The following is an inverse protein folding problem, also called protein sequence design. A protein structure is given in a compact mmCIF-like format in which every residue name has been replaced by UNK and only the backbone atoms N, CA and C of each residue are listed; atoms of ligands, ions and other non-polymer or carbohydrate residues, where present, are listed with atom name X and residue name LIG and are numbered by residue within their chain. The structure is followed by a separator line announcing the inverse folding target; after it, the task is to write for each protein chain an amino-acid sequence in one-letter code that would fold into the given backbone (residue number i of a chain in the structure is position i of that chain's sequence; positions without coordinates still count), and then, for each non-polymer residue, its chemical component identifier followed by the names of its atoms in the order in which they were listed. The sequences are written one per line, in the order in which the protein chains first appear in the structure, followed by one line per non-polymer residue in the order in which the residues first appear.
data_IF_040049454013
#
_entry.id   IF_040049454013
#
_cell.length_a   1.000
_cell.length_b   1.000
_cell.length_c   1.000
_cell.angle_alpha   90.00
_cell.angle_beta   90.00
_cell.angle_gamma   90.00
#
_symmetry.space_group_name_H-M   'P 1'
#
loop_
_entity.id
_entity.type
_entity.pdbx_description
1 polymer ?
#
# COMPACT_ATOMS: atom_id res chain seq x y z
N UNK A 1 -41.75 -7.63 11.45
CA UNK A 1 -41.05 -6.84 12.25
C UNK A 1 -41.43 -5.54 11.77
N UNK A 2 -42.23 -4.40 12.62
CA UNK A 2 -42.82 -3.09 12.56
C UNK A 2 -41.48 -2.27 12.98
N UNK A 3 -40.64 -1.79 11.96
CA UNK A 3 -39.82 -0.93 12.18
C UNK A 3 -40.72 0.41 12.52
N UNK A 4 -40.02 1.04 14.38
CA UNK A 4 -40.36 2.10 14.84
C UNK A 4 -40.04 3.11 14.60
N UNK A 5 -40.00 4.55 13.70
CA UNK A 5 -39.16 5.47 13.54
C UNK A 5 -39.30 7.00 14.39
N UNK A 6 -40.64 6.78 15.60
CA UNK A 6 -40.75 8.24 15.92
C UNK A 6 -39.61 7.84 17.54
N UNK A 7 -39.13 6.96 17.61
CA UNK A 7 -37.68 7.79 18.40
C UNK A 7 -36.67 7.88 18.19
N UNK A 8 -36.06 7.69 16.93
CA UNK A 8 -34.65 7.89 16.10
C UNK A 8 -34.29 9.12 16.57
N UNK A 9 -33.41 9.45 17.57
CA UNK A 9 -32.43 10.30 17.87
C UNK A 9 -31.00 10.50 16.45
N UNK A 10 -31.87 10.53 15.42
CA UNK A 10 -30.81 11.08 14.41
C UNK A 10 -29.41 11.67 14.23
N UNK A 11 -29.94 12.40 15.07
CA UNK A 11 -28.89 14.07 15.26
C UNK A 11 -28.04 13.45 15.98
N UNK A 12 -27.98 12.37 16.86
CA UNK A 12 -27.17 11.94 18.18
C UNK A 12 -26.15 11.10 17.28
N UNK A 13 -26.49 10.26 16.46
CA UNK A 13 -25.92 9.47 15.34
C UNK A 13 -25.47 10.27 14.22
N UNK A 14 -25.95 11.29 13.98
CA UNK A 14 -25.35 12.09 12.39
C UNK A 14 -23.74 12.31 12.40
N UNK A 15 -22.99 12.56 13.72
CA UNK A 15 -21.73 13.38 13.85
C UNK A 15 -20.86 11.88 13.40
N UNK A 16 -21.42 11.18 14.68
CA UNK A 16 -20.20 9.99 14.35
C UNK A 16 -20.68 9.24 13.32
N UNK A 17 -21.66 8.80 12.81
CA UNK A 17 -21.90 8.48 11.34
C UNK A 17 -20.85 9.02 10.39
N UNK A 18 -21.00 10.94 10.16
CA UNK A 18 -20.42 11.58 9.19
C UNK A 18 -18.80 11.39 9.51
N UNK A 19 -18.36 11.12 10.69
CA UNK A 19 -16.83 11.40 11.33
C UNK A 19 -16.61 9.89 10.56
N UNK A 20 -16.77 8.41 10.80
CA UNK A 20 -16.57 7.24 9.82
C UNK A 20 -17.20 7.36 8.40
N UNK A 21 -17.79 7.87 7.95
CA UNK A 21 -17.96 8.03 6.66
C UNK A 21 -16.65 8.80 6.06
N UNK A 22 -16.28 10.05 6.51
CA UNK A 22 -15.04 10.62 5.89
C UNK A 22 -13.62 9.73 6.13
N UNK A 23 -13.25 9.10 7.63
CA UNK A 23 -12.44 8.55 8.04
C UNK A 23 -12.15 7.44 6.79
N UNK A 24 -13.41 6.61 6.54
CA UNK A 24 -13.29 5.53 5.58
C UNK A 24 -13.25 5.88 4.32
N UNK A 25 -13.48 6.94 3.65
CA UNK A 25 -13.22 7.71 2.09
C UNK A 25 -12.60 8.92 2.20
N UNK A 26 -11.34 8.93 3.11
CA UNK A 26 -10.70 9.95 2.66
C UNK A 26 -9.57 9.78 1.85
N UNK A 27 -9.33 8.57 1.69
CA UNK A 27 -8.20 7.56 1.10
C UNK A 27 -8.70 7.66 -0.42
N UNK A 28 -10.11 7.82 -0.70
CA UNK A 28 -11.13 8.09 -1.78
C UNK A 28 -10.76 9.53 -2.69
N UNK A 29 -10.83 10.32 -1.51
CA UNK A 29 -10.88 11.77 -1.48
C UNK A 29 -9.34 12.02 -2.53
N UNK A 30 -8.57 11.55 -1.97
CA UNK A 30 -6.63 11.84 -2.75
C UNK A 30 -7.20 11.44 -3.92
N UNK A 31 -7.32 9.77 -4.50
CA UNK A 31 -7.16 9.27 -5.77
C UNK A 31 -8.41 10.00 -6.92
N UNK A 32 -9.74 10.12 -6.08
CA UNK A 32 -10.63 11.24 -6.92
C UNK A 32 -10.64 12.22 -7.39
N UNK A 33 -10.03 13.25 -6.58
CA UNK A 33 -9.27 14.63 -6.37
C UNK A 33 -8.16 14.98 -8.09
N UNK A 34 -7.00 13.71 -7.64
CA UNK A 34 -6.27 13.71 -8.94
C UNK A 34 -6.93 13.02 -10.26
N UNK A 35 -7.96 12.41 -10.11
CA UNK A 35 -9.03 12.38 -11.82
C UNK A 35 -9.50 13.23 -11.60
N UNK A 36 -10.38 14.20 -11.13
CA UNK A 36 -10.90 15.58 -11.75
C UNK A 36 -10.20 16.18 -12.15
N UNK A 37 -8.71 16.60 -11.83
CA UNK A 37 -7.85 17.52 -11.73
C UNK A 37 -7.20 17.19 -13.03
N UNK A 38 -6.87 15.87 -13.41
CA UNK A 38 -6.09 15.27 -14.14
C UNK A 38 -7.07 15.97 -16.09
N UNK A 39 -8.31 15.44 -15.11
CA UNK A 39 -9.72 15.52 -16.67
C UNK A 39 -9.89 17.13 -16.83
N UNK A 40 -9.59 18.00 -15.61
CA UNK A 40 -10.06 19.67 -16.16
C UNK A 40 -9.09 20.08 -16.16
N UNK A 41 -8.13 19.55 -16.11
CA UNK A 41 -6.49 20.56 -16.66
C UNK A 41 -5.32 20.11 -17.35
N UNK A 42 -5.68 18.29 -17.57
CA UNK A 42 -4.47 17.64 -18.48
C UNK A 42 -5.85 17.64 -19.97
N UNK A 43 -6.44 16.31 -19.86
CA UNK A 43 -7.24 15.68 -20.85
C UNK A 43 -7.80 14.21 -20.54
N UNK A 44 -8.73 13.76 -20.97
CA UNK A 44 -9.35 12.60 -20.66
C UNK A 44 -8.17 11.02 -20.66
N UNK A 45 -7.23 11.84 -22.15
CA UNK A 45 -6.21 10.37 -22.50
C UNK A 45 -5.43 10.16 -20.61
N UNK A 46 -4.89 11.48 -19.94
CA UNK A 46 -4.59 11.60 -19.06
C UNK A 46 -5.00 11.01 -17.88
N UNK A 47 -6.35 11.11 -17.82
CA UNK A 47 -7.49 10.72 -16.49
C UNK A 47 -7.06 8.91 -17.18
N UNK A 48 -7.32 8.15 -18.44
CA UNK A 48 -7.19 6.78 -18.47
C UNK A 48 -5.88 6.35 -17.84
N UNK A 49 -4.96 6.90 -18.19
CA UNK A 49 -3.30 6.62 -18.41
C UNK A 49 -3.37 6.29 -16.63
N UNK A 50 -3.48 7.42 -15.95
CA UNK A 50 -3.78 7.80 -14.29
C UNK A 50 -4.26 6.11 -13.98
N UNK A 51 -5.79 6.38 -14.35
CA UNK A 51 -6.73 5.10 -13.79
C UNK A 51 -6.30 4.31 -14.05
N UNK A 52 -5.20 3.50 -15.43
CA UNK A 52 -5.06 2.08 -15.34
C UNK A 52 -3.34 1.72 -14.97
N UNK A 53 -2.86 2.86 -14.70
CA UNK A 53 -1.58 2.93 -13.67
C UNK A 53 -2.25 2.28 -12.34
N UNK A 54 -2.81 3.05 -11.72
CA UNK A 54 -3.76 3.28 -10.34
C UNK A 54 -4.31 1.55 -10.16
N UNK A 55 -5.03 1.54 -10.99
CA UNK A 55 -6.29 0.32 -11.04
C UNK A 55 -5.45 -1.50 -10.92
N UNK A 56 -4.36 -1.47 -11.84
CA UNK A 56 -3.60 -2.24 -11.54
C UNK A 56 -2.98 -2.58 -10.73
N UNK A 57 -1.95 -1.87 -10.32
CA UNK A 57 -1.13 -1.47 -9.30
C UNK A 57 -1.98 -2.29 -7.54
N UNK A 58 -3.45 -1.51 -7.54
CA UNK A 58 -4.45 -1.80 -6.69
C UNK A 58 -5.21 -3.02 -6.64
N UNK A 59 -5.13 -3.64 -7.89
CA UNK A 59 -5.64 -5.29 -7.68
C UNK A 59 -4.81 -6.25 -7.68
N UNK A 60 -3.23 -5.94 -7.52
CA UNK A 60 -2.66 -6.93 -7.13
C UNK A 60 -2.43 -6.15 -5.87
N UNK A 61 -2.21 -5.34 -5.38
CA UNK A 61 -2.16 -4.97 -3.72
C UNK A 61 -3.32 -5.55 -2.92
N UNK A 62 -4.36 -5.80 -3.68
CA UNK A 62 -5.85 -6.37 -2.25
C UNK A 62 -5.46 -7.80 -2.12
N UNK A 63 -4.23 -8.35 -2.29
CA UNK A 63 -4.17 -9.80 -1.91
C UNK A 63 -3.14 -9.49 -0.69
N UNK A 64 -2.22 -8.79 -0.34
CA UNK A 64 -1.40 -8.74 0.62
C UNK A 64 -2.05 -7.29 1.71
N UNK A 65 -3.23 -6.69 0.99
CA UNK A 65 -4.28 -5.72 2.36
C UNK A 65 -4.78 -7.04 3.06
N UNK A 66 -5.48 -8.08 2.68
CA UNK A 66 -6.04 -9.16 3.45
C UNK A 66 -5.64 -9.27 4.81
N UNK A 67 -4.24 -9.04 4.89
CA UNK A 67 -3.20 -9.22 6.32
C UNK A 67 -3.64 -8.01 6.81
N UNK A 68 -3.54 -7.01 6.56
CA UNK A 68 -4.13 -5.58 7.42
C UNK A 68 -5.72 -6.34 7.94
N UNK A 69 -6.32 -6.44 6.80
CA UNK A 69 -7.82 -6.38 7.52
C UNK A 69 -8.59 -7.75 8.49
N UNK A 70 -7.72 -8.42 8.34
CA UNK A 70 -7.43 -9.43 9.15
C UNK A 70 -6.84 -9.47 10.71
N UNK A 71 -5.81 -8.46 10.71
CA UNK A 71 -5.50 -7.97 11.97
C UNK A 71 -5.76 -6.93 12.72
N UNK A 72 -6.96 -6.25 12.30
CA UNK A 72 -7.49 -4.83 12.64
C UNK A 72 -7.95 -5.59 13.93
N UNK A 73 -9.45 -6.66 14.21
CA UNK A 73 -9.62 -6.97 15.17
C UNK A 73 -8.86 -8.08 15.89
N UNK A 74 -8.04 -8.83 15.20
CA UNK A 74 -7.43 -9.33 16.37
C UNK A 74 -6.24 -8.28 17.21
N UNK A 75 -5.54 -7.51 16.64
CA UNK A 75 -4.75 -6.35 17.23
C UNK A 75 -5.44 -6.16 18.50
N UNK A 76 -6.95 -5.09 18.15
CA UNK A 76 -8.31 -4.39 19.02
C UNK A 76 -7.96 -5.64 19.65
N UNK A 77 -8.45 -6.42 19.75
CA UNK A 77 -8.40 -7.57 21.49
C UNK A 77 -7.15 -7.94 21.73
N UNK A 78 -6.35 -8.20 21.48
CA UNK A 78 -4.80 -8.51 22.17
C UNK A 78 -4.49 -6.69 22.46
N UNK A 79 -4.75 -6.08 22.23
CA UNK A 79 -4.43 -4.64 23.16
C UNK A 79 -5.29 -4.39 24.10
N UNK A 80 -6.53 -4.80 24.41
CA UNK A 80 -7.56 -4.61 25.75
C UNK A 80 -7.47 -5.65 25.93
N UNK A 81 -7.19 -7.09 25.92
CA UNK A 81 -7.50 -8.14 26.64
C UNK A 81 -6.04 -8.53 27.15
N UNK A 82 -5.11 -8.86 26.08
CA UNK A 82 -3.48 -9.95 26.61
C UNK A 82 -2.85 -8.29 27.07
N UNK A 83 -2.62 -7.29 26.79
CA UNK A 83 -1.77 -6.12 27.08
C UNK A 83 -1.10 -5.84 25.99
N UNK A 84 -0.19 -4.71 25.90
CA UNK A 84 0.52 -3.94 25.07
C UNK A 84 1.61 -4.70 24.42
N UNK A 85 2.22 -5.59 24.84
CA UNK A 85 3.82 -6.47 24.71
C UNK A 85 3.23 -7.77 23.78
N UNK A 86 2.50 -7.96 24.00
CA UNK A 86 1.51 -9.27 23.07
C UNK A 86 0.88 -8.46 21.90
N UNK A 87 0.31 -7.26 22.18
CA UNK A 87 0.00 -6.12 20.88
C UNK A 87 1.10 -6.44 20.18
N UNK A 88 2.36 -5.46 20.59
CA UNK A 88 3.12 -5.00 19.76
C UNK A 88 3.90 -6.25 19.00
N UNK A 89 4.15 -7.03 19.66
CA UNK A 89 4.77 -8.46 19.17
C UNK A 89 3.83 -9.37 17.91
N UNK A 90 2.58 -9.07 18.17
CA UNK A 90 1.73 -9.26 16.38
C UNK A 90 1.73 -8.29 15.75
N UNK A 91 1.77 -7.08 16.12
CA UNK A 91 1.66 -5.66 15.40
C UNK A 91 2.97 -6.06 14.74
N UNK A 92 4.31 -6.09 15.19
CA UNK A 92 5.27 -6.03 14.19
C UNK A 92 5.27 -7.48 13.78
N UNK A 93 4.62 -8.77 13.88
CA UNK A 93 4.44 -10.03 12.73
C UNK A 93 3.47 -9.62 11.64
N UNK A 94 2.28 -8.65 12.14
CA UNK A 94 1.62 -8.47 10.57
C UNK A 94 2.68 -7.48 9.55
N UNK A 95 3.33 -6.27 10.33
CA UNK A 95 4.06 -5.63 9.83
C UNK A 95 5.23 -6.07 8.60
N UNK A 96 5.71 -7.16 9.13
CA UNK A 96 6.93 -8.33 8.50
C UNK A 96 6.23 -8.70 7.72
N UNK A 97 4.69 -9.63 7.87
CA UNK A 97 4.24 -10.32 6.80
C UNK A 97 3.78 -9.36 5.69
N UNK A 98 3.37 -8.29 6.18
CA UNK A 98 3.11 -7.26 4.69
C UNK A 98 3.78 -7.02 4.28
N UNK A 99 5.58 -6.60 4.67
CA UNK A 99 6.18 -6.31 3.84
C UNK A 99 6.56 -7.55 2.73
N UNK A 100 6.12 -8.72 3.42
CA UNK A 100 7.35 -9.86 2.83
C UNK A 100 6.53 -10.13 1.45
N UNK A 101 5.52 -9.98 1.22
CA UNK A 101 4.75 -9.86 -0.23
C UNK A 101 4.65 -8.85 -0.74
N UNK A 102 3.99 -7.22 -0.51
CA UNK A 102 3.91 -6.05 -0.92
C UNK A 102 5.12 -5.78 -1.54
N UNK A 103 6.41 -5.34 -0.80
CA UNK A 103 7.51 -4.93 -1.58
C UNK A 103 8.29 -5.82 -2.66
N UNK A 104 8.33 -6.75 -2.62
CA UNK A 104 8.71 -8.13 -3.84
C UNK A 104 7.73 -7.74 -4.79
N UNK A 105 6.04 -7.68 -4.63
CA UNK A 105 5.35 -7.56 -5.91
C UNK A 105 4.87 -6.16 -6.13
N UNK A 106 5.75 -4.90 -5.54
CA UNK A 106 5.06 -3.69 -6.09
C UNK A 106 6.91 -3.88 -7.07
N UNK A 107 7.66 -3.93 -6.85
CA UNK A 107 9.24 -4.22 -7.27
C UNK A 107 9.00 -4.97 -8.70
N UNK A 108 7.87 -6.09 -8.49
CA UNK A 108 8.11 -7.30 -9.39
C UNK A 108 7.36 -6.55 -10.35
N UNK A 109 6.16 -5.65 -9.95
CA UNK A 109 5.59 -5.07 -11.24
C UNK A 109 6.16 -4.26 -12.14
N UNK A 110 6.80 -3.24 -11.04
CA UNK A 110 8.08 -1.97 -11.40
C UNK A 110 9.28 -2.51 -12.50
N UNK A 111 9.14 -3.44 -12.84
CA UNK A 111 10.51 -3.68 -13.36
C UNK A 111 9.74 -4.83 -14.92
N UNK A 112 8.52 -5.32 -14.95
CA UNK A 112 7.48 -6.03 -15.48
C UNK A 112 6.53 -4.55 -15.93
N UNK A 113 6.78 -3.29 -15.75
CA UNK A 113 5.44 -2.67 -16.10
C UNK A 113 5.16 -2.34 -17.56
N UNK A 114 6.21 -2.37 -18.32
CA UNK A 114 5.97 -2.62 -19.89
C UNK A 114 5.38 -3.47 -20.33
N UNK A 115 5.88 -4.87 -19.55
CA UNK A 115 5.28 -6.33 -20.34
C UNK A 115 3.16 -6.00 -19.40
N UNK A 116 3.53 -5.81 -18.38
CA UNK A 116 1.97 -5.70 -17.89
C UNK A 116 1.05 -4.47 -18.69
N UNK A 117 1.78 -3.44 -18.51
CA UNK A 117 0.56 -2.91 -19.52
C UNK A 117 0.54 -3.37 -20.88
N UNK A 118 1.51 -3.89 -21.53
CA UNK A 118 0.79 -4.33 -22.87
C UNK A 118 -0.21 -5.71 -22.83
N UNK A 119 0.29 -6.42 -22.34
CA UNK A 119 -0.60 -7.24 -21.67
C UNK A 119 -2.56 -7.04 -21.41
N UNK A 120 -1.93 -6.02 -20.15
CA UNK A 120 -3.46 -5.56 -19.49
C UNK A 120 -4.18 -4.65 -20.51
N UNK A 121 -3.89 -3.76 -20.96
CA UNK A 121 -4.62 -2.43 -21.49
C UNK A 121 -3.83 -2.03 -23.47
N UNK A 122 -3.02 -3.42 -23.84
CA UNK A 122 -2.31 -3.17 -24.57
C UNK A 122 -1.52 -1.88 -25.36
N UNK A 123 -0.56 -2.09 -26.60
CA UNK A 123 0.20 -1.12 -26.97
C UNK A 123 -0.07 0.68 -26.71
N UNK A 124 -1.35 -0.03 -27.21
CA UNK A 124 -1.88 1.39 -27.25
C UNK A 124 -1.36 2.65 -25.82
N UNK A 125 -1.50 2.00 -24.94
CA UNK A 125 -1.86 2.35 -23.28
C UNK A 125 -0.14 2.79 -23.37
N UNK A 126 1.12 2.32 -23.90
CA UNK A 126 2.49 2.23 -23.55
C UNK A 126 2.68 3.86 -22.88
N UNK A 127 1.71 4.79 -22.74
CA UNK A 127 2.02 5.96 -22.08
C UNK A 127 2.18 5.88 -20.54
N UNK A 128 1.30 4.91 -20.15
CA UNK A 128 0.68 4.24 -18.74
C UNK A 128 2.16 3.63 -17.80
N UNK A 129 3.17 3.43 -18.72
CA UNK A 129 4.31 2.35 -18.12
C UNK A 129 4.66 2.87 -17.17
N UNK A 130 5.33 4.76 -17.36
CA UNK A 130 6.09 5.13 -16.58
C UNK A 130 4.94 5.81 -15.08
N UNK A 131 4.04 6.23 -15.01
CA UNK A 131 3.29 6.33 -14.21
C UNK A 131 2.80 4.69 -13.53
N UNK A 132 2.84 3.70 -13.78
CA UNK A 132 2.66 2.55 -13.30
C UNK A 132 3.81 2.20 -12.43
N UNK A 133 5.26 2.30 -13.01
CA UNK A 133 6.32 2.57 -12.09
C UNK A 133 6.21 3.22 -11.02
N UNK A 134 5.56 4.55 -11.15
CA UNK A 134 5.50 5.69 -9.62
C UNK A 134 4.30 5.28 -9.33
N UNK A 135 3.51 4.01 -9.76
CA UNK A 135 2.25 4.28 -8.75
C UNK A 135 2.90 2.80 -7.94
N UNK A 136 3.78 1.72 -8.31
CA UNK A 136 3.99 0.83 -7.91
C UNK A 136 4.68 1.39 -6.24
N UNK A 137 5.83 2.34 -6.33
CA UNK A 137 6.24 2.71 -5.18
C UNK A 137 5.49 3.75 -4.50
N UNK A 138 4.92 4.61 -4.58
CA UNK A 138 3.29 4.98 -4.50
C UNK A 138 2.31 4.37 -3.50
N UNK A 139 2.18 2.67 -3.91
CA UNK A 139 1.61 2.04 -3.15
C UNK A 139 2.33 1.40 -2.09
N UNK A 140 3.62 1.56 -2.00
CA UNK A 140 4.22 0.82 -0.58
C UNK A 140 3.76 1.93 0.28
N UNK A 141 4.21 3.47 -0.18
CA UNK A 141 3.70 4.40 0.90
C UNK A 141 2.38 3.88 1.66
N UNK A 142 1.28 4.20 0.53
CA UNK A 142 -0.08 3.72 1.21
C UNK A 142 -0.12 2.56 2.09
N UNK A 143 0.87 1.22 1.59
CA UNK A 143 0.51 0.23 2.97
C UNK A 143 1.24 0.58 3.53
N UNK A 144 2.28 1.36 3.95
CA UNK A 144 2.68 1.86 5.17
C UNK A 144 1.97 2.79 6.19
N UNK A 145 1.38 3.52 5.41
CA UNK A 145 0.31 4.60 5.85
C UNK A 145 -0.98 3.83 6.58
N UNK A 146 -1.34 2.93 5.48
CA UNK A 146 -2.49 2.13 6.15
C UNK A 146 -2.41 1.15 7.40
N UNK A 147 -1.04 0.76 7.07
CA UNK A 147 -0.78 0.34 9.04
C UNK A 147 -0.61 0.97 9.47
N UNK A 148 0.20 1.76 9.93
CA UNK A 148 -0.44 3.24 10.84
C UNK A 148 -1.81 3.49 10.95
N UNK A 149 -2.75 3.55 10.23
CA UNK A 149 -4.13 3.93 10.58
C UNK A 149 -4.73 2.66 11.04
N UNK A 150 -4.78 1.58 10.34
CA UNK A 150 -5.43 0.88 10.48
C UNK A 150 -5.16 -0.62 12.15
N UNK A 151 -3.85 -0.53 11.93
CA UNK A 151 -3.16 -1.34 12.53
C UNK A 151 -2.64 -0.75 14.32
N UNK A 152 -2.46 0.87 13.94
CA UNK A 152 -1.81 1.00 15.34
C UNK A 152 -2.76 2.06 15.96
N UNK A 153 -3.24 3.58 14.93
CA UNK A 153 -4.25 4.30 15.36
C UNK A 153 -5.58 3.51 15.83
N UNK A 154 -6.25 3.10 15.02
CA UNK A 154 -7.86 2.59 15.16
C UNK A 154 -7.79 1.94 16.49
N UNK A 155 -6.99 0.63 16.76
CA UNK A 155 -6.87 0.14 17.80
C UNK A 155 -6.87 0.56 19.37
N UNK A 156 -5.90 1.95 19.41
CA UNK A 156 -5.57 2.95 20.36
C UNK A 156 -6.91 3.98 20.25
N UNK A 157 -7.73 4.05 19.77
CA UNK A 157 -9.05 5.10 19.72
C UNK A 157 -8.52 5.89 19.87
N UNK A 158 -7.96 6.16 18.26
CA UNK A 158 -6.82 7.64 17.96
C UNK A 158 -7.79 8.13 16.39
N UNK A 159 -8.69 7.63 16.04
CA UNK A 159 -9.70 7.85 14.61
C UNK A 159 -9.26 9.49 14.58
N UNK A 160 -9.95 10.12 15.59
CA UNK A 160 -9.71 11.77 15.78
C UNK A 160 -8.34 12.55 14.90
N UNK A 161 -7.28 11.66 15.34
CA UNK A 161 -6.11 12.02 14.97
C UNK A 161 -5.80 11.49 13.29
N UNK A 162 -6.37 9.88 13.06
CA UNK A 162 -6.57 9.98 11.44
C UNK A 162 -7.09 11.01 10.71
N UNK A 163 -8.24 11.29 11.02
CA UNK A 163 -8.81 12.41 10.91
C UNK A 163 -7.98 13.64 10.05
N UNK A 164 -7.67 13.84 11.25
CA UNK A 164 -6.90 15.33 11.42
C UNK A 164 -5.92 15.39 10.22
N UNK A 165 -4.87 14.34 10.35
CA UNK A 165 -3.76 14.29 10.00
C UNK A 165 -4.02 14.12 8.18
N UNK A 166 -5.06 13.24 7.98
CA UNK A 166 -5.30 12.76 6.61
C UNK A 166 -6.24 14.42 5.98
N UNK A 167 -6.81 14.90 6.55
CA UNK A 167 -7.65 15.60 6.02
C UNK A 167 -6.49 17.07 5.88
N UNK A 168 -5.56 17.11 6.87
CA UNK A 168 -4.37 18.55 6.39
C UNK A 168 -3.62 17.91 5.32
N UNK A 169 -2.83 16.52 5.57
CA UNK A 169 -2.47 16.24 4.23
C UNK A 169 -2.95 16.12 2.98
N UNK A 170 -4.25 16.04 2.94
CA UNK A 170 -5.15 16.15 1.63
C UNK A 170 -5.18 17.24 1.32
N UNK A 171 -5.65 18.24 1.87
CA UNK A 171 -5.35 19.80 1.84
C UNK A 171 -4.09 20.04 1.11
N UNK A 172 -2.98 19.22 1.45
CA UNK A 172 -1.50 19.59 1.02
C UNK A 172 -1.54 18.97 -0.68
N UNK A 173 -1.79 17.73 -0.55
CA UNK A 173 -2.13 17.17 -1.35
C UNK A 173 -2.31 18.40 -3.06
N UNK A 174 -3.53 18.75 -2.66
CA UNK A 174 -4.16 19.46 -3.69
C UNK A 174 -3.69 20.83 -4.04
N UNK A 175 -3.51 21.37 -2.77
CA UNK A 175 -2.45 22.47 -2.79
C UNK A 175 -1.02 22.40 -3.72
N UNK A 176 -0.45 21.71 -3.36
CA UNK A 176 0.70 20.77 -4.74
C UNK A 176 0.35 20.71 -5.59
N UNK A 177 -1.01 19.87 -6.24
CA UNK A 177 -1.40 19.61 -7.59
C UNK A 177 -1.86 20.75 -8.14
N UNK A 178 -1.99 21.61 -7.67
CA UNK A 178 -2.59 22.57 -7.68
C UNK A 178 -1.58 23.80 -8.22
N UNK A 179 -0.22 23.86 -7.71
CA UNK A 179 1.06 24.51 -8.37
C UNK A 179 1.53 23.94 -9.21
N UNK A 180 1.35 22.74 -9.21
CA UNK A 180 1.65 22.11 -10.72
C UNK A 180 1.26 22.09 -11.85
N UNK A 181 -0.13 22.40 -11.73
CA UNK A 181 -0.95 22.62 -12.60
C UNK A 181 -0.69 24.45 -13.13
N UNK A 182 0.08 25.35 -12.20
CA UNK A 182 0.16 26.63 -12.55
C UNK A 182 1.42 26.55 -13.15
N UNK A 183 2.67 25.38 -12.99
CA UNK A 183 3.71 25.69 -13.60
C UNK A 183 3.44 24.75 -15.21
N UNK A 184 2.48 24.26 -15.27
CA UNK A 184 2.34 23.01 -15.95
C UNK A 184 2.85 21.52 -16.42
N UNK A 185 3.30 21.52 -15.27
CA UNK A 185 3.88 20.23 -15.49
C UNK A 185 2.71 19.43 -15.09
N UNK A 186 2.06 19.15 -14.09
CA UNK A 186 0.67 18.42 -13.66
C UNK A 186 0.09 17.47 -14.75
N UNK A 187 0.82 15.99 -14.36
CA UNK A 187 0.53 15.49 -15.51
C UNK A 187 0.02 13.85 -14.46
N UNK A 188 0.28 12.83 -14.82
CA UNK A 188 -0.26 11.22 -14.22
C UNK A 188 0.96 10.82 -13.47
N UNK A 189 2.30 11.24 -13.94
CA UNK A 189 3.31 10.76 -12.84
C UNK A 189 3.16 11.55 -11.78
N UNK A 190 3.44 13.17 -12.25
CA UNK A 190 3.36 14.26 -10.71
C UNK A 190 2.08 14.09 -10.19
N UNK A 191 1.30 13.54 -10.38
CA UNK A 191 0.01 13.22 -9.58
C UNK A 191 0.13 12.00 -8.27
N UNK A 192 0.63 10.70 -9.19
CA UNK A 192 0.70 9.45 -8.15
C UNK A 192 1.77 9.79 -7.25
N UNK A 193 2.82 10.42 -7.90
CA UNK A 193 4.10 11.18 -7.08
C UNK A 193 3.60 11.18 -5.39
N UNK A 194 3.17 12.70 -6.02
CA UNK A 194 2.22 13.55 -4.87
C UNK A 194 1.49 13.12 -4.07
N UNK A 195 0.33 11.81 -4.46
CA UNK A 195 -0.24 11.13 -3.52
C UNK A 195 0.83 10.22 -3.04
N UNK A 196 1.94 9.60 -3.38
CA UNK A 196 2.97 8.70 -2.78
C UNK A 196 3.40 9.76 -2.14
N UNK A 197 3.97 10.90 -1.74
CA UNK A 197 4.30 11.69 -0.96
C UNK A 197 3.85 12.31 -0.08
N UNK A 198 2.56 12.37 0.03
CA UNK A 198 1.82 12.48 1.02
C UNK A 198 1.38 11.73 2.36
N UNK A 199 1.51 10.37 1.35
CA UNK A 199 0.84 8.89 2.09
C UNK A 199 2.09 9.01 2.77
N UNK A 200 2.88 9.11 2.21
CA UNK A 200 4.52 9.08 2.88
C UNK A 200 4.80 9.81 4.43
N UNK A 201 4.19 11.01 3.93
CA UNK A 201 3.79 11.99 5.22
C UNK A 201 3.13 11.73 6.01
N UNK A 202 1.97 11.28 6.20
CA UNK A 202 1.17 10.71 6.94
C UNK A 202 1.43 9.76 7.79
N UNK A 203 1.93 8.77 6.80
CA UNK A 203 2.87 7.36 7.70
C UNK A 203 3.68 8.27 8.70
N UNK A 204 5.25 8.64 8.22
CA UNK A 204 5.96 9.72 8.97
C UNK A 204 5.21 10.30 10.00
N UNK A 205 4.56 11.05 10.04
CA UNK A 205 3.71 11.71 11.39
C UNK A 205 2.90 10.75 12.35
N UNK A 206 2.52 9.77 11.88
CA UNK A 206 1.68 8.67 12.58
C UNK A 206 2.88 8.02 13.50
N UNK A 207 3.99 7.33 12.70
CA UNK A 207 5.00 6.62 13.19
C UNK A 207 5.56 7.46 14.47
N UNK A 208 6.07 8.67 14.07
CA UNK A 208 6.63 9.35 14.76
C UNK A 208 5.63 9.92 16.53
N UNK A 209 4.64 9.68 16.09
CA UNK A 209 3.42 9.95 17.19
C UNK A 209 3.07 8.59 18.07
N UNK A 210 3.29 7.58 17.18
CA UNK A 210 2.89 6.02 17.95
C UNK A 210 4.61 5.79 18.98
N UNK A 211 5.28 6.08 18.05
CA UNK A 211 7.11 5.95 18.77
C UNK A 211 6.71 6.90 20.06
N UNK A 212 6.61 8.46 20.28
CA UNK A 212 6.97 9.46 20.78
C UNK A 212 5.82 9.55 22.26
N UNK A 213 4.71 9.44 21.66
CA UNK A 213 3.58 9.59 22.74
C UNK A 213 2.95 8.67 22.84
N UNK A 214 3.04 7.64 22.31
CA UNK A 214 2.00 6.42 22.94
C UNK A 214 2.82 5.18 23.44
N UNK A 215 4.17 5.68 23.12
CA UNK A 215 5.70 4.14 23.34
C UNK A 215 5.27 2.88 23.00
N UNK A 216 4.63 3.10 21.51
CA UNK A 216 4.58 1.45 21.23
C UNK A 216 6.09 1.00 20.08
N UNK A 217 6.12 0.45 20.71
CA UNK A 217 7.61 -0.64 20.02
C UNK A 217 7.35 -0.55 18.44
N UNK A 218 7.14 -0.22 17.59
CA UNK A 218 7.07 -0.38 16.09
C UNK A 218 8.51 -0.69 15.43
N UNK A 219 8.58 -1.44 14.60
CA UNK A 219 9.75 -2.30 13.91
C UNK A 219 9.59 -2.75 12.53
N UNK A 220 9.32 -0.94 11.77
CA UNK A 220 8.95 -1.43 10.36
C UNK A 220 10.30 -1.27 9.43
N UNK A 221 11.83 -0.88 9.66
CA UNK A 221 13.14 -0.48 9.85
C UNK A 221 14.08 -1.78 10.36
N UNK A 222 13.37 -2.82 10.62
CA UNK A 222 14.52 -4.01 11.10
C UNK A 222 15.12 -4.54 9.88
N UNK A 223 15.99 -5.83 10.68
CA UNK A 223 16.69 -6.63 9.83
C UNK A 223 16.47 -7.26 9.10
N UNK A 224 15.08 -7.61 9.18
CA UNK A 224 14.19 -8.91 8.49
C UNK A 224 13.83 -8.14 7.48
N UNK A 225 13.03 -7.10 8.01
CA UNK A 225 12.22 -6.32 6.54
C UNK A 225 12.83 -5.46 6.01
N UNK A 226 14.30 -5.13 6.05
CA UNK A 226 15.18 -4.48 5.13
C UNK A 226 15.64 -5.18 4.14
N UNK A 227 15.98 -6.66 4.95
CA UNK A 227 16.24 -7.97 4.05
C UNK A 227 14.71 -8.20 2.84
N UNK A 228 14.12 -8.21 2.82
CA UNK A 228 12.48 -7.78 1.92
C UNK A 228 12.88 -6.98 1.27
N UNK A 229 13.04 -5.47 1.76
CA UNK A 229 13.17 -4.28 0.83
C UNK A 229 14.65 -4.70 -0.13
N UNK A 230 15.56 -4.81 0.51
CA UNK A 230 17.11 -4.88 -0.54
C UNK A 230 16.78 -6.04 -1.44
N UNK A 231 16.13 -7.28 -1.17
CA UNK A 231 16.15 -8.23 -1.98
C UNK A 231 15.06 -7.80 -3.49
N UNK A 232 13.86 -7.39 -3.01
CA UNK A 232 13.08 -6.91 -4.26
C UNK A 232 13.85 -5.92 -5.23
N UNK A 233 14.38 -4.70 -4.49
CA UNK A 233 15.54 -3.59 -5.13
C UNK A 233 16.25 -4.43 -6.11
N UNK A 234 17.05 -5.64 -6.17
CA UNK A 234 17.80 -6.54 -6.60
C UNK A 234 17.10 -6.99 -7.89
N UNK A 235 15.87 -7.08 -7.83
CA UNK A 235 15.24 -7.20 -9.21
C UNK A 235 15.45 -6.42 -9.93
N UNK A 236 15.24 -4.99 -10.05
CA UNK A 236 15.95 -4.04 -10.90
C UNK A 236 17.50 -4.35 -11.60
N UNK A 237 18.30 -4.67 -11.05
CA UNK A 237 19.71 -4.98 -12.58
C UNK A 237 19.06 -6.58 -12.55
N UNK A 238 18.82 -7.64 -11.88
CA UNK A 238 18.18 -8.85 -12.50
C UNK A 238 17.47 -8.54 -14.15
N UNK A 239 16.45 -8.01 -13.82
CA UNK A 239 15.58 -7.72 -14.99
C UNK A 239 16.22 -7.12 -15.82
N UNK A 240 17.50 -5.81 -16.01
CA UNK A 240 18.11 -5.60 -16.96
C UNK A 240 19.11 -6.10 -17.50
N UNK A 241 19.90 -7.20 -16.59
CA UNK A 241 20.58 -8.28 -17.52
C UNK A 241 20.03 -8.89 -18.31
N UNK A 242 18.77 -9.64 -17.83
CA UNK A 242 17.51 -10.55 -18.62
C UNK A 242 17.73 -9.90 -20.18
N UNK A 243 16.92 -8.60 -19.38
CA UNK A 243 16.80 -7.83 -21.29
C UNK A 243 18.24 -7.44 -22.14
N UNK A 244 19.34 -7.76 -21.29
CA UNK A 244 20.73 -8.07 -22.26
C UNK A 244 20.29 -8.98 -23.52
N UNK A 245 19.80 -10.03 -22.89
CA UNK A 245 19.95 -11.39 -24.08
C UNK A 245 18.66 -11.21 -24.81
N UNK A 246 18.16 -9.91 -25.65
CA UNK A 246 17.25 -9.96 -26.63
C UNK A 246 16.38 -11.28 -26.61
N UNK A 247 16.14 -11.27 -25.50
CA UNK A 247 14.82 -12.79 -26.12
C UNK A 247 13.55 -11.87 -26.44
N UNK A 248 12.48 -12.74 -27.32
CA UNK A 248 11.54 -12.48 -27.56
C UNK A 248 10.77 -11.99 -26.24
N UNK A 249 9.58 -10.83 -26.74
CA UNK A 249 8.41 -10.77 -25.24
C UNK A 249 8.42 -10.86 -24.64
N UNK A 250 7.55 -12.30 -24.67
CA UNK A 250 6.57 -13.25 -23.49
C UNK A 250 8.12 -14.28 -22.75
N UNK A 251 9.03 -14.26 -23.75
CA UNK A 251 10.37 -15.17 -22.68
C UNK A 251 11.07 -14.00 -22.06
N UNK A 252 10.91 -13.04 -22.52
CA UNK A 252 11.71 -12.06 -21.44
C UNK A 252 10.87 -12.05 -20.36
N UNK A 253 9.65 -11.59 -19.90
CA UNK A 253 8.33 -11.44 -19.15
C UNK A 253 8.45 -12.79 -18.04
N UNK A 254 8.52 -13.78 -18.92
CA UNK A 254 8.52 -15.15 -18.10
C UNK A 254 9.73 -15.40 -17.25
N UNK A 255 10.87 -15.28 -17.88
CA UNK A 255 12.13 -15.53 -17.61
C UNK A 255 12.51 -14.54 -16.40
N UNK A 256 11.97 -12.94 -16.49
CA UNK A 256 12.30 -12.09 -15.08
C UNK A 256 11.20 -12.41 -14.25
N UNK A 257 9.68 -13.13 -14.25
CA UNK A 257 8.96 -13.07 -13.42
C UNK A 257 9.68 -14.67 -12.52
N UNK A 258 10.09 -15.47 -13.10
CA UNK A 258 10.90 -16.67 -12.76
C UNK A 258 11.35 -16.48 -11.47
N UNK A 259 12.38 -15.97 -12.66
CA UNK A 259 13.87 -15.79 -11.76
C UNK A 259 14.09 -15.10 -10.87
N UNK A 260 13.20 -13.71 -10.61
CA UNK A 260 13.22 -12.69 -9.81
C UNK A 260 12.36 -13.75 -8.64
N UNK A 261 11.29 -14.65 -8.43
CA UNK A 261 10.77 -15.42 -7.47
C UNK A 261 11.22 -16.15 -7.12
N UNK A 262 11.93 -16.66 -7.79
CA UNK A 262 13.20 -18.03 -7.26
C UNK A 262 14.30 -17.25 -6.60
N UNK A 263 14.64 -16.21 -7.36
CA UNK A 263 15.88 -15.17 -6.15
C UNK A 263 15.02 -15.41 -5.06
N UNK A 264 14.36 -14.44 -4.85
CA UNK A 264 13.77 -13.67 -3.38
C UNK A 264 13.75 -15.09 -2.46
N UNK A 265 13.06 -16.35 -3.19
CA UNK A 265 12.34 -17.04 -2.34
C UNK A 265 13.53 -17.99 -1.50
N UNK A 266 14.50 -18.61 -2.56
CA UNK A 266 15.71 -19.11 -2.26
C UNK A 266 16.90 -18.33 -1.49
N UNK A 267 16.92 -17.36 -1.94
CA UNK A 267 17.81 -16.11 -0.20
C UNK A 267 17.20 -16.27 0.94
N UNK A 268 15.58 -16.18 1.19
CA UNK A 268 14.64 -16.30 2.49
C UNK A 268 14.99 -17.53 2.73
N UNK A 269 15.19 -18.76 1.95
CA UNK A 269 15.34 -19.97 2.22
C UNK A 269 16.08 -20.17 3.09
N UNK A 270 17.21 -19.91 2.36
CA UNK A 270 18.74 -20.22 3.08
C UNK A 270 19.01 -19.14 4.38
N UNK A 271 18.21 -17.58 4.10
CA UNK A 271 18.24 -17.02 5.77
C UNK A 271 17.36 -17.68 6.77
N UNK A 272 16.71 -18.83 6.81
CA UNK A 272 15.84 -19.26 7.44
C UNK A 272 14.20 -18.39 7.99
N UNK A 273 14.03 -17.86 6.86
CA UNK A 273 13.05 -16.41 6.93
C UNK A 273 11.39 -17.22 8.15
N UNK A 274 11.24 -17.04 9.15
CA UNK A 274 10.33 -17.36 9.43
C UNK A 274 8.87 -17.13 8.33
N UNK A 275 8.76 -16.03 7.99
CA UNK A 275 7.32 -15.95 7.28
C UNK A 275 7.55 -17.24 5.96
N UNK A 276 8.18 -17.09 5.48
CA UNK A 276 8.20 -18.44 4.52
C UNK A 276 8.37 -19.59 4.90
N UNK A 277 8.52 -20.04 6.10
CA UNK A 277 8.90 -20.81 6.72
C UNK A 277 7.64 -21.21 6.80
N UNK A 278 6.84 -20.46 7.94
CA UNK A 278 5.16 -20.51 7.71
C UNK A 278 4.68 -21.30 7.08
N UNK A 279 4.66 -20.20 5.79
CA UNK A 279 3.70 -20.79 4.43
C UNK A 279 4.41 -21.95 3.73
N UNK A 280 5.76 -22.52 4.06
CA UNK A 280 5.85 -23.28 3.43
C UNK A 280 4.97 -25.11 4.44
N UNK A 281 5.38 -24.42 5.82
CA UNK A 281 4.81 -25.50 6.55
C UNK A 281 3.21 -25.92 6.79
N UNK A 282 2.60 -24.62 6.40
CA UNK A 282 1.29 -24.76 5.85
C UNK A 282 1.13 -25.46 4.86
N UNK A 283 1.68 -25.41 3.57
CA UNK A 283 1.80 -26.31 2.28
C UNK A 283 2.12 -27.55 2.90
N UNK A 284 2.81 -27.94 3.55
CA UNK A 284 2.93 -29.52 4.00
C UNK A 284 2.60 -30.35 5.26
N UNK A 285 1.24 -29.56 5.20
CA UNK A 285 0.34 -30.26 6.35
C UNK A 285 0.83 -30.10 7.76
N UNK A 286 1.81 -29.76 7.80
CA UNK A 286 2.27 -29.82 9.07
C UNK A 286 1.49 -28.70 10.26
N UNK A 287 1.07 -29.46 11.26
CA UNK A 287 -0.02 -28.74 12.43
C UNK A 287 1.12 -27.87 13.01
N UNK A 288 0.86 -26.39 13.24
CA UNK A 288 1.80 -25.35 13.16
C UNK A 288 1.88 -25.52 15.35
N UNK A 289 2.71 -25.12 15.78
CA UNK A 289 2.94 -25.20 16.84
C UNK A 289 2.32 -23.89 17.47
N UNK A 290 1.60 -23.45 18.11
CA UNK A 290 1.10 -22.48 18.25
C UNK A 290 2.05 -21.50 19.51
#
# INVERSE_FOLDING_TARGET
IKFDFKNLEFKKYLKPLVAVLIITNVDLLYGQLDRVMLGKYANDVSVTIYYTAYYLVSTLASIPYAIINVSIPRLSYLLRNEGKKVYEEKLNNSISSLLFIIVPMCLGLFVLSREAIILYAGKKYMAAIAPLMVACITRIFISLESVMNNLVMYPNDREDRILKVSLVCGISNLLINYLLVLFKIFSPITALATTGLVELMVFIIHYIYAKKKMNINIQVFNKKNMTYIILSFLFIPISLLIRKLNLGFYITMILIMTVCILFYFIVLYIKKDNNLIFILDKFKGRKLKE
#
